data_IF_196742515481
#
_entry.id   IF_196742515481
#
_cell.length_a   1.000
_cell.length_b   1.000
_cell.length_c   1.000
_cell.angle_alpha   90.00
_cell.angle_beta   90.00
_cell.angle_gamma   90.00
#
_symmetry.space_group_name_H-M   'P 1'
#
loop_
_entity.id
_entity.type
_entity.pdbx_description
1 polymer ?
#
# COMPACT_ATOMS: atom_id res chain seq x y z
N UNK A 1 12.15 -15.91 -15.26
CA UNK A 1 13.28 -15.79 -15.11
C UNK A 1 13.90 -15.03 -13.97
N UNK A 2 14.35 -16.36 -12.80
CA UNK A 2 14.11 -15.24 -11.81
C UNK A 2 15.19 -14.16 -11.26
N UNK A 3 14.63 -13.30 -10.92
CA UNK A 3 15.42 -11.92 -10.14
C UNK A 3 16.32 -11.93 -9.51
N UNK A 4 18.02 -11.95 -9.39
CA UNK A 4 19.27 -11.84 -9.44
C UNK A 4 19.22 -11.19 -8.08
N UNK A 5 19.68 -11.91 -6.80
CA UNK A 5 20.00 -11.61 -5.20
C UNK A 5 20.71 -10.55 -5.92
N UNK A 6 20.81 -9.22 -5.15
CA UNK A 6 21.92 -8.39 -5.07
C UNK A 6 23.42 -8.82 -4.92
N UNK A 7 23.33 -10.39 -3.97
CA UNK A 7 24.53 -10.83 -3.77
C UNK A 7 25.44 -11.21 -5.02
N UNK A 8 24.26 -11.86 -6.32
CA UNK A 8 24.19 -11.71 -7.52
C UNK A 8 24.72 -11.29 -8.21
N UNK A 9 24.00 -9.90 -8.00
CA UNK A 9 24.20 -8.46 -9.19
C UNK A 9 25.92 -8.27 -8.14
N UNK A 10 26.49 -8.15 -7.35
CA UNK A 10 27.41 -7.52 -6.81
C UNK A 10 28.60 -8.76 -7.19
N UNK A 11 28.27 -9.96 -7.29
CA UNK A 11 29.42 -10.74 -7.70
C UNK A 11 29.53 -10.79 -8.95
N UNK A 12 28.56 -10.98 -10.03
CA UNK A 12 28.64 -10.47 -11.58
C UNK A 12 29.80 -9.06 -11.68
N UNK A 13 28.96 -8.34 -10.84
CA UNK A 13 30.06 -6.50 -11.05
C UNK A 13 31.63 -6.98 -10.69
N UNK A 14 32.07 -7.54 -9.61
CA UNK A 14 33.04 -8.10 -8.86
C UNK A 14 33.85 -8.92 -10.35
N UNK A 15 33.43 -9.87 -10.66
CA UNK A 15 34.01 -10.98 -11.93
C UNK A 15 34.02 -9.97 -13.16
N UNK A 16 32.85 -9.09 -13.72
CA UNK A 16 33.62 -8.25 -14.77
C UNK A 16 34.58 -7.59 -14.64
N UNK A 17 34.65 -6.90 -13.23
CA UNK A 17 35.77 -5.69 -12.90
C UNK A 17 36.90 -6.26 -12.98
N UNK A 18 36.69 -7.96 -12.55
CA UNK A 18 38.04 -8.55 -12.35
C UNK A 18 38.72 -8.57 -13.92
N UNK A 19 37.95 -9.09 -14.25
CA UNK A 19 37.93 -9.30 -16.20
C UNK A 19 38.81 -7.98 -16.87
N UNK A 20 38.03 -7.00 -16.56
CA UNK A 20 38.14 -5.48 -17.62
C UNK A 20 39.66 -5.45 -16.50
N UNK A 21 40.09 -5.47 -15.63
CA UNK A 21 41.33 -5.24 -14.52
C UNK A 21 42.28 -5.89 -15.42
N UNK A 22 42.36 -7.32 -15.78
CA UNK A 22 43.46 -7.97 -16.49
C UNK A 22 43.60 -7.81 -17.70
N UNK A 23 42.12 -7.19 -18.68
CA UNK A 23 42.18 -7.24 -19.40
C UNK A 23 43.10 -5.66 -20.02
N UNK A 24 42.69 -4.35 -19.16
CA UNK A 24 43.44 -3.18 -19.25
C UNK A 24 44.98 -3.38 -19.12
N UNK A 25 45.57 -4.62 -17.94
CA UNK A 25 47.00 -4.55 -17.52
C UNK A 25 47.28 -5.43 -18.52
N UNK A 26 46.93 -6.15 -19.08
CA UNK A 26 47.62 -7.05 -20.62
C UNK A 26 47.62 -5.79 -21.42
N UNK A 27 46.91 -4.99 -21.97
CA UNK A 27 46.77 -4.09 -22.77
C UNK A 27 48.02 -2.92 -22.52
N UNK A 28 48.10 -2.44 -20.90
CA UNK A 28 48.90 -1.72 -20.79
C UNK A 28 50.55 -2.23 -20.82
N UNK A 29 50.84 -3.08 -20.47
CA UNK A 29 52.08 -3.85 -20.73
C UNK A 29 52.19 -4.00 -21.94
N UNK A 30 51.01 -4.62 -22.90
CA UNK A 30 51.37 -4.83 -24.28
C UNK A 30 52.18 -3.40 -24.76
N UNK A 31 51.16 -2.08 -24.90
CA UNK A 31 51.90 -0.73 -25.07
C UNK A 31 53.15 -0.48 -24.50
N UNK A 32 53.39 -0.70 -22.93
CA UNK A 32 54.55 -0.09 -22.83
C UNK A 32 55.92 -1.25 -22.61
N UNK A 33 55.50 -2.58 -23.68
CA UNK A 33 56.86 -3.05 -24.27
C UNK A 33 56.88 -3.09 -25.19
N UNK A 34 56.17 -2.44 -26.25
CA UNK A 34 56.21 -2.39 -27.21
C UNK A 34 55.75 -3.51 -28.16
N UNK A 35 54.79 -4.07 -27.77
CA UNK A 35 54.25 -5.58 -28.44
C UNK A 35 55.34 -5.97 -27.81
N UNK A 36 56.19 -6.86 -26.55
CA UNK A 36 56.45 -8.02 -26.17
C UNK A 36 58.29 -7.90 -26.83
N UNK A 37 58.67 -6.35 -27.38
CA UNK A 37 60.28 -6.31 -27.52
C UNK A 37 61.14 -6.06 -27.07
N UNK A 38 60.42 -5.79 -25.66
CA UNK A 38 61.14 -5.31 -24.53
C UNK A 38 60.86 -5.25 -22.94
N UNK A 39 61.42 -5.79 -22.28
CA UNK A 39 60.65 -5.79 -20.83
C UNK A 39 60.56 -4.91 -19.73
N UNK A 40 59.03 -4.06 -19.70
CA UNK A 40 58.91 -2.99 -18.79
C UNK A 40 59.90 -2.95 -17.80
N UNK A 41 60.60 -1.43 -17.10
CA UNK A 41 60.99 -1.42 -16.31
C UNK A 41 60.23 -1.11 -14.91
N UNK A 42 60.81 -1.73 -13.46
CA UNK A 42 60.29 -1.76 -13.00
C UNK A 42 58.99 -0.54 -12.34
N UNK A 43 59.93 0.22 -12.83
CA UNK A 43 58.36 1.53 -12.16
C UNK A 43 57.67 1.81 -13.47
N UNK A 44 57.71 1.40 -14.39
CA UNK A 44 56.85 1.21 -15.54
C UNK A 44 55.64 0.17 -15.51
N UNK A 45 56.04 -0.72 -14.40
CA UNK A 45 54.90 -2.13 -13.87
C UNK A 45 54.11 -1.22 -12.60
N UNK A 46 54.65 -0.83 -12.01
CA UNK A 46 54.23 0.10 -10.95
C UNK A 46 53.10 0.80 -11.67
N UNK A 47 53.32 1.92 -12.65
CA UNK A 47 52.40 2.70 -13.00
C UNK A 47 51.06 1.80 -13.61
N UNK A 48 51.75 1.10 -14.44
CA UNK A 48 50.34 0.41 -15.04
C UNK A 48 49.30 -0.68 -14.43
N UNK A 49 50.04 -1.08 -13.12
CA UNK A 49 49.26 -1.53 -12.39
C UNK A 49 48.11 -0.18 -11.52
N UNK A 50 48.81 0.88 -10.94
CA UNK A 50 48.22 1.62 -10.36
C UNK A 50 47.28 2.86 -11.50
N UNK A 51 47.58 2.59 -12.52
CA UNK A 51 46.43 3.31 -13.71
C UNK A 51 45.18 2.52 -13.69
N UNK A 52 45.68 1.03 -14.44
CA UNK A 52 44.61 -0.11 -14.33
C UNK A 52 43.68 0.14 -12.88
N UNK A 53 44.18 0.07 -11.92
CA UNK A 53 43.81 0.18 -10.39
C UNK A 53 42.74 1.66 -10.44
N UNK A 54 43.86 2.86 -10.86
CA UNK A 54 42.80 3.94 -10.33
C UNK A 54 41.73 3.76 -11.46
N UNK A 55 41.52 2.93 -13.04
CA UNK A 55 40.70 3.54 -14.09
C UNK A 55 39.68 2.31 -13.37
N UNK A 56 39.79 1.28 -13.16
CA UNK A 56 38.85 0.19 -12.55
C UNK A 56 37.92 0.35 -11.14
N UNK A 57 38.72 1.32 -10.35
CA UNK A 57 38.03 2.02 -9.05
C UNK A 57 36.92 3.26 -9.94
N UNK A 58 37.86 3.99 -10.43
CA UNK A 58 36.69 5.26 -11.34
C UNK A 58 35.16 4.59 -11.82
N UNK A 59 35.44 3.38 -12.35
CA UNK A 59 34.41 2.32 -13.32
C UNK A 59 33.63 2.14 -12.08
N UNK A 60 34.45 1.34 -11.27
CA UNK A 60 33.75 0.68 -10.50
C UNK A 60 32.43 0.98 -8.83
N UNK A 61 33.25 2.98 -8.59
CA UNK A 61 32.21 3.04 -7.53
C UNK A 61 31.12 3.30 -7.98
N UNK A 62 30.47 4.12 -9.65
CA UNK A 62 29.55 4.67 -10.18
C UNK A 62 28.55 3.26 -10.50
N UNK A 63 29.18 2.27 -10.30
CA UNK A 63 28.19 1.05 -11.12
C UNK A 63 27.66 0.56 -9.61
N UNK A 64 28.81 0.40 -8.73
CA UNK A 64 28.16 -0.25 -7.23
C UNK A 64 27.46 0.59 -6.85
N UNK A 65 27.16 1.92 -6.87
CA UNK A 65 26.41 3.26 -6.35
C UNK A 65 25.31 2.80 -6.53
N UNK A 66 25.38 2.70 -8.46
CA UNK A 66 24.03 2.18 -9.00
C UNK A 66 23.30 1.32 -8.58
N UNK A 67 23.83 -0.67 -8.24
CA UNK A 67 23.64 -1.55 -7.76
C UNK A 67 22.96 -1.17 -6.33
N UNK A 68 23.24 -0.78 -5.81
CA UNK A 68 22.95 -0.78 -4.26
C UNK A 68 22.37 0.51 -4.16
N UNK A 69 21.65 1.22 -5.01
CA UNK A 69 20.43 2.67 -4.76
C UNK A 69 19.74 1.97 -5.38
N UNK A 70 19.94 1.38 -6.57
CA UNK A 70 18.60 0.49 -7.25
C UNK A 70 17.72 -0.55 -6.23
N UNK A 71 18.76 -1.45 -5.56
CA UNK A 71 18.23 -2.60 -4.51
C UNK A 71 17.70 -2.21 -3.07
N UNK A 72 18.05 -0.53 -2.50
CA UNK A 72 18.19 0.14 -1.73
C UNK A 72 16.56 1.20 -1.88
N UNK A 73 16.16 1.24 -3.12
CA UNK A 73 15.10 1.89 -3.78
C UNK A 73 13.73 0.82 -3.84
N UNK A 74 14.28 -0.05 -4.28
CA UNK A 74 13.11 -1.39 -4.19
C UNK A 74 12.83 -1.85 -2.61
N UNK A 75 13.81 -1.64 -2.02
CA UNK A 75 13.41 -2.37 -0.60
C UNK A 75 12.25 -1.32 -0.12
N UNK A 76 12.96 0.16 -0.17
CA UNK A 76 12.05 0.88 0.39
C UNK A 76 10.55 1.04 -0.09
N UNK A 77 10.44 1.23 -1.57
CA UNK A 77 9.19 0.72 -2.21
C UNK A 77 8.51 -0.22 -1.36
N UNK A 78 8.67 -1.67 -1.27
CA UNK A 78 8.27 -2.58 -0.56
C UNK A 78 7.84 -2.17 0.98
N UNK A 79 8.86 -1.22 1.59
CA UNK A 79 8.26 -1.07 2.75
C UNK A 79 7.55 0.07 3.23
N UNK A 80 7.52 0.47 2.14
CA UNK A 80 6.58 1.81 2.00
C UNK A 80 5.17 1.52 1.72
N UNK A 81 4.90 0.26 0.53
CA UNK A 81 3.81 -0.44 0.36
C UNK A 81 3.45 -1.22 1.61
N UNK A 82 3.96 -2.03 1.94
CA UNK A 82 3.39 -2.81 3.71
C UNK A 82 2.80 -1.28 4.34
N UNK A 83 3.76 -0.31 4.94
CA UNK A 83 3.21 0.74 5.83
C UNK A 83 2.11 1.30 5.28
N UNK A 84 2.29 1.62 3.87
CA UNK A 84 0.75 2.36 3.33
C UNK A 84 -0.89 1.01 3.70
N UNK A 85 -0.33 0.00 3.42
CA UNK A 85 -0.89 -1.07 3.20
C UNK A 85 -1.93 -1.12 4.86
N UNK A 86 -1.09 -1.44 5.75
CA UNK A 86 -1.10 -1.51 7.33
C UNK A 86 -2.18 -0.40 7.70
N UNK A 87 -1.69 0.87 7.30
CA UNK A 87 -2.38 2.15 7.87
C UNK A 87 -4.09 2.22 7.23
N UNK A 88 -4.24 1.77 5.70
CA UNK A 88 -5.81 1.32 5.08
C UNK A 88 -6.36 0.36 6.27
N UNK A 89 -5.65 -1.01 6.82
CA UNK A 89 -6.39 -1.39 7.02
C UNK A 89 -6.92 -1.20 8.48
N UNK A 90 -5.88 -0.45 9.04
CA UNK A 90 -6.15 0.06 10.22
C UNK A 90 -7.49 1.31 10.52
N UNK A 91 -7.58 2.07 9.17
CA UNK A 91 -8.82 3.30 8.99
C UNK A 91 -9.82 2.51 9.00
N UNK A 92 -10.05 1.38 7.91
CA UNK A 92 -11.09 0.78 8.26
C UNK A 92 -11.51 -0.23 8.83
N UNK A 93 -10.67 -0.67 10.11
CA UNK A 93 -11.14 -1.06 11.27
C UNK A 93 -11.69 -0.04 12.00
N UNK A 94 -10.83 1.29 12.02
CA UNK A 94 -11.82 2.19 12.91
C UNK A 94 -12.72 2.62 12.26
N UNK A 95 -13.24 3.12 10.73
CA UNK A 95 -14.64 3.16 9.99
C UNK A 95 -15.34 2.02 10.51
N UNK A 96 -15.18 0.91 10.84
CA UNK A 96 -16.17 -0.50 11.17
C UNK A 96 -16.35 -0.13 12.58
N UNK A 97 -15.30 0.29 13.81
CA UNK A 97 -15.55 0.00 14.78
C UNK A 97 -16.65 1.76 15.32
N UNK A 98 -16.43 2.43 14.93
CA UNK A 98 -17.39 3.96 14.92
C UNK A 98 -18.84 3.80 14.46
N UNK A 99 -18.64 3.05 13.29
CA UNK A 99 -19.93 2.81 12.32
C UNK A 99 -20.77 1.90 13.56
N UNK A 100 -20.39 0.79 13.99
CA UNK A 100 -20.94 0.08 15.36
C UNK A 100 -20.83 0.92 16.62
N UNK A 101 -20.26 1.74 16.29
CA UNK A 101 -21.06 2.23 18.16
C UNK A 101 -22.01 3.70 17.43
N UNK A 102 -22.26 3.69 16.53
CA UNK A 102 -23.51 4.79 15.77
C UNK A 102 -24.67 4.07 16.35
N UNK A 103 -24.42 2.51 15.56
CA UNK A 103 -25.79 1.68 15.79
C UNK A 103 -26.33 1.56 16.72
N UNK A 104 -25.23 0.96 17.82
CA UNK A 104 -25.77 0.92 19.31
C UNK A 104 -26.03 2.07 19.60
N UNK A 105 -25.69 3.71 19.15
CA UNK A 105 -26.05 4.67 19.62
C UNK A 105 -27.76 5.17 19.18
N UNK A 106 -27.90 4.73 18.14
CA UNK A 106 -29.78 4.65 17.97
C UNK A 106 -30.18 3.52 18.67
N UNK A 107 -30.06 2.72 18.36
CA UNK A 107 -30.34 1.33 19.18
C UNK A 107 -30.33 1.50 20.63
N UNK A 108 -29.71 2.17 21.17
CA UNK A 108 -29.86 2.28 22.91
C UNK A 108 -30.56 4.21 23.45
N UNK A 109 -31.55 4.38 22.05
CA UNK A 109 -32.31 5.69 22.06
C UNK A 109 -31.87 7.06 23.05
N UNK A 110 -30.18 6.82 23.17
CA UNK A 110 -29.36 7.83 23.66
C UNK A 110 -29.72 8.94 22.73
N UNK A 111 -30.58 9.67 23.80
CA UNK A 111 -30.63 11.23 23.25
C UNK A 111 -29.21 12.20 22.84
N UNK A 112 -28.08 11.80 23.09
CA UNK A 112 -26.94 12.42 23.36
C UNK A 112 -26.61 12.78 21.48
N UNK A 113 -27.09 13.88 20.92
CA UNK A 113 -27.16 14.74 19.63
C UNK A 113 -25.52 14.77 19.49
N UNK A 114 -24.62 14.56 20.28
CA UNK A 114 -23.08 15.29 20.72
C UNK A 114 -22.54 13.95 20.48
N UNK A 115 -22.53 12.52 20.65
CA UNK A 115 -21.75 11.38 20.82
C UNK A 115 -22.09 11.27 19.00
N UNK A 116 -23.26 11.19 18.30
CA UNK A 116 -23.48 11.46 17.24
C UNK A 116 -22.67 12.11 16.04
N UNK A 117 -22.36 13.24 16.32
CA UNK A 117 -21.91 14.24 15.39
C UNK A 117 -20.61 13.74 16.06
N UNK A 118 -20.34 13.35 17.14
CA UNK A 118 -18.43 13.35 17.22
C UNK A 118 -17.83 11.99 16.21
N UNK A 119 -18.73 10.86 16.29
CA UNK A 119 -18.60 10.12 15.25
C UNK A 119 -18.53 10.03 13.94
N UNK A 120 -19.55 10.95 13.46
CA UNK A 120 -19.59 11.24 12.06
C UNK A 120 -18.22 12.48 11.99
N UNK A 121 -18.04 13.16 13.00
CA UNK A 121 -16.13 13.56 11.98
C UNK A 121 -15.25 13.01 12.42
N UNK A 122 -15.53 12.12 13.17
CA UNK A 122 -14.48 11.03 13.66
C UNK A 122 -14.29 9.78 12.11
N UNK A 123 -15.52 9.78 11.60
CA UNK A 123 -16.04 9.03 10.21
C UNK A 123 -15.18 9.13 8.96
N UNK A 124 -15.34 11.41 8.91
CA UNK A 124 -15.01 11.87 7.72
C UNK A 124 -13.13 11.89 8.05
N UNK A 125 -12.79 11.61 9.22
CA UNK A 125 -11.05 11.81 9.27
C UNK A 125 -10.70 10.84 9.08
N UNK A 126 -11.10 9.57 9.36
CA UNK A 126 -10.68 8.44 8.85
C UNK A 126 -11.20 7.67 7.46
N UNK A 127 -11.94 8.55 7.08
CA UNK A 127 -12.29 8.49 5.33
C UNK A 127 -11.58 9.16 4.63
N UNK A 128 -10.87 10.59 5.11
CA UNK A 128 -9.87 11.03 4.39
C UNK A 128 -8.83 10.61 4.01
N UNK A 129 -7.85 10.20 5.85
CA UNK A 129 -6.67 9.28 5.47
C UNK A 129 -6.97 7.60 4.75
N UNK A 130 -8.35 7.46 4.80
CA UNK A 130 -8.26 6.25 3.98
C UNK A 130 -7.75 6.38 2.62
N UNK A 131 -8.83 7.33 1.68
CA UNK A 131 -8.65 7.85 0.72
C UNK A 131 -7.57 8.43 -0.02
N UNK A 132 -6.80 9.49 0.48
CA UNK A 132 -5.46 9.76 0.30
C UNK A 132 -4.11 8.58 0.26
N UNK A 133 -4.30 7.45 1.34
CA UNK A 133 -3.70 6.62 1.50
C UNK A 133 -3.51 5.79 0.19
N UNK A 134 -5.11 5.52 -0.10
CA UNK A 134 -5.65 4.37 -1.34
C UNK A 134 -5.28 5.40 -2.25
N UNK A 135 -5.02 6.41 -2.61
CA UNK A 135 -4.38 7.36 -3.78
C UNK A 135 -2.77 7.00 -4.03
N UNK A 136 -2.63 7.26 -3.05
CA UNK A 136 -1.02 7.13 -3.03
C UNK A 136 -0.66 5.40 -3.20
N UNK A 137 -1.36 4.39 -2.95
CA UNK A 137 -1.35 3.23 -3.31
C UNK A 137 -1.39 2.71 -5.07
N UNK A 138 -2.30 3.28 -5.69
CA UNK A 138 -2.97 3.68 -6.64
C UNK A 138 -1.89 3.41 -7.54
N UNK A 139 -1.00 5.06 -7.43
CA UNK A 139 0.03 5.50 -8.16
C UNK A 139 0.72 4.54 -8.41
N UNK A 140 1.37 3.57 -7.82
CA UNK A 140 2.37 2.39 -7.22
C UNK A 140 1.71 1.16 -8.54
N UNK A 141 0.17 0.94 -8.98
CA UNK A 141 -0.38 0.16 -9.36
C UNK A 141 0.43 -1.22 -10.46
N UNK A 142 1.64 -0.95 -10.35
CA UNK A 142 2.48 -1.72 -11.29
C UNK A 142 3.27 -3.34 -10.35
N UNK A 143 2.18 -3.67 -9.11
CA UNK A 143 2.24 -4.52 -8.98
C UNK A 143 0.95 -5.64 -8.65
N UNK A 144 0.61 -6.67 -8.94
CA UNK A 144 -0.77 -6.99 -9.43
C UNK A 144 -1.10 -7.43 -7.66
N UNK A 145 -0.79 -7.58 -6.50
CA UNK A 145 -0.67 -8.10 -5.50
C UNK A 145 -1.29 -6.78 -5.07
N UNK A 146 -0.98 -5.44 -5.19
CA UNK A 146 -1.74 -4.08 -4.98
C UNK A 146 -2.56 -3.94 -5.47
N UNK A 147 -2.59 -3.89 -7.15
CA UNK A 147 -4.22 -4.26 -7.84
C UNK A 147 -5.28 -4.59 -6.91
N UNK A 148 -4.75 -5.75 -6.75
CA UNK A 148 -6.13 -7.16 -5.94
C UNK A 148 -6.24 -6.33 -4.33
N UNK A 149 -5.46 -5.21 -4.06
CA UNK A 149 -5.93 -4.97 -2.59
C UNK A 149 -6.68 -4.05 -2.67
N UNK A 150 -6.40 -2.83 -3.71
CA UNK A 150 -7.12 -2.02 -3.89
C UNK A 150 -8.30 -1.96 -4.07
N UNK A 151 -8.49 -3.33 -5.03
CA UNK A 151 -9.91 -3.47 -5.66
C UNK A 151 -11.23 -4.18 -4.31
N UNK A 152 -10.24 -4.69 -3.40
CA UNK A 152 -11.22 -5.73 -2.88
C UNK A 152 -11.82 -4.33 -1.15
N UNK A 153 -10.50 -3.18 -0.82
CA UNK A 153 -10.57 -2.31 0.18
C UNK A 153 -11.86 -1.08 -1.01
N UNK A 154 -11.83 -0.35 -2.45
CA UNK A 154 -13.15 -0.27 -2.77
C UNK A 154 -14.47 -0.81 -3.02
N UNK A 155 -14.42 -2.20 -2.98
CA UNK A 155 -15.39 -3.17 -2.77
C UNK A 155 -16.37 -2.68 -1.18
N UNK A 156 -15.14 -3.05 -0.32
CA UNK A 156 -15.65 -2.43 1.09
C UNK A 156 -15.99 -1.59 1.51
N UNK A 157 -15.62 -0.26 0.94
CA UNK A 157 -15.76 1.12 0.67
C UNK A 157 -17.41 1.31 0.20
N UNK A 158 -17.22 0.83 -1.08
CA UNK A 158 -18.93 0.47 -1.59
C UNK A 158 -20.11 -0.11 -0.85
N UNK A 159 -19.67 -0.86 -0.33
CA UNK A 159 -20.26 -1.79 0.90
C UNK A 159 -20.75 -0.85 2.24
N UNK A 160 -19.69 -0.12 2.71
CA UNK A 160 -20.01 1.10 3.76
C UNK A 160 -20.53 1.93 3.48
N UNK A 161 -20.80 2.80 2.20
CA UNK A 161 -21.26 3.58 1.63
C UNK A 161 -22.62 3.53 1.59
N UNK A 162 -23.38 2.18 1.01
CA UNK A 162 -24.61 2.18 1.07
C UNK A 162 -25.11 1.88 2.60
N UNK A 163 -24.32 1.00 3.81
CA UNK A 163 -24.93 0.64 4.24
C UNK A 163 -25.14 2.55 5.24
N UNK A 164 -23.87 3.27 4.90
CA UNK A 164 -24.36 4.57 6.24
C UNK A 164 -25.19 5.05 5.25
N UNK A 165 -25.73 5.25 4.24
CA UNK A 165 -26.83 5.86 3.49
C UNK A 165 -28.12 5.08 4.40
N UNK A 166 -28.43 3.78 4.16
CA UNK A 166 -29.27 3.69 4.67
C UNK A 166 -29.29 4.13 6.41
N UNK A 167 -28.24 3.89 7.17
CA UNK A 167 -28.11 4.41 8.02
C UNK A 167 -28.56 6.02 8.37
N UNK A 168 -28.27 6.61 7.76
CA UNK A 168 -28.42 7.99 7.68
C UNK A 168 -30.46 8.31 7.49
N UNK A 169 -30.63 7.64 6.84
CA UNK A 169 -31.70 7.44 6.63
C UNK A 169 -33.02 7.14 7.68
N UNK A 170 -32.45 5.68 8.31
CA UNK A 170 -33.26 5.30 9.46
C UNK A 170 -33.05 6.48 10.66
N UNK A 171 -31.82 7.05 10.93
CA UNK A 171 -31.55 8.37 11.51
C UNK A 171 -32.65 9.45 11.78
N UNK A 172 -33.25 10.00 10.29
CA UNK A 172 -33.60 10.95 10.15
C UNK A 172 -35.30 10.44 9.98
N UNK A 173 -35.67 8.90 9.96
CA UNK A 173 -36.88 8.82 10.30
C UNK A 173 -37.29 9.11 11.77
N UNK A 174 -35.85 8.47 12.69
CA UNK A 174 -36.21 8.41 14.13
C UNK A 174 -36.46 10.08 14.61
N UNK A 175 -35.81 11.08 14.03
CA UNK A 175 -35.72 12.45 14.67
C UNK A 175 -36.93 12.95 14.06
N UNK A 176 -37.81 12.44 12.67
CA UNK A 176 -38.65 12.54 12.53
C UNK A 176 -40.06 12.35 13.36
N UNK A 177 -40.04 11.33 14.00
CA UNK A 177 -41.03 10.23 14.56
C UNK A 177 -40.78 11.28 16.12
N UNK A 178 -39.77 11.97 16.90
CA UNK A 178 -40.14 12.46 17.60
C UNK A 178 -40.58 14.06 17.92
N UNK A 179 -41.09 14.43 17.00
CA UNK A 179 -40.65 16.04 16.47
C UNK A 179 -42.27 16.62 15.74
N UNK A 180 -42.71 15.43 15.10
CA UNK A 180 -43.87 15.63 14.77
C UNK A 180 -45.65 14.86 14.86
N UNK A 181 -46.26 14.78 15.18
CA UNK A 181 -47.27 13.89 15.18
C UNK A 181 -48.32 13.63 14.46
N UNK A 182 -48.26 14.27 13.03
CA UNK A 182 -49.36 13.84 11.79
C UNK A 182 -49.01 12.64 11.49
N UNK A 183 -49.36 11.29 11.77
CA UNK A 183 -49.07 10.25 11.81
C UNK A 183 -49.53 9.58 10.70
N UNK A 184 -50.81 9.68 10.10
CA UNK A 184 -51.58 9.50 8.93
C UNK A 184 -50.77 9.36 7.62
N UNK A 185 -50.26 10.41 7.12
CA UNK A 185 -49.42 10.75 5.57
C UNK A 185 -48.40 9.84 5.26
N UNK A 186 -47.56 9.78 6.80
CA UNK A 186 -46.24 9.07 6.78
C UNK A 186 -46.59 8.08 6.68
N UNK A 187 -47.74 7.34 7.28
CA UNK A 187 -47.95 5.31 7.58
C UNK A 187 -48.62 4.93 6.47
N UNK A 188 -49.14 5.41 5.22
CA UNK A 188 -49.07 5.47 3.72
C UNK A 188 -48.53 5.16 2.80
N UNK A 189 -47.23 6.15 3.11
CA UNK A 189 -46.02 5.98 1.92
C UNK A 189 -44.81 5.44 2.50
N UNK A 190 -44.61 5.63 3.76
CA UNK A 190 -43.61 4.99 4.42
C UNK A 190 -43.18 3.70 4.32
N UNK A 191 -44.19 2.60 4.33
CA UNK A 191 -44.27 1.50 4.61
C UNK A 191 -43.35 0.60 3.17
N UNK A 192 -43.97 1.37 1.63
CA UNK A 192 -43.74 0.92 0.61
C UNK A 192 -42.14 1.47 0.57
N UNK A 193 -41.36 2.25 1.27
CA UNK A 193 -40.18 2.79 0.94
C UNK A 193 -39.43 2.05 2.03
N UNK A 194 -39.54 1.49 3.02
CA UNK A 194 -39.21 1.02 4.31
C UNK A 194 -39.62 -0.33 3.64
N UNK A 195 -40.25 -1.23 3.38
CA UNK A 195 -40.67 -3.09 2.84
C UNK A 195 -39.74 -2.90 1.51
N UNK A 196 -39.82 -2.37 0.47
CA UNK A 196 -38.98 -2.29 -0.51
C UNK A 196 -37.20 -2.29 -0.01
N UNK A 197 -36.69 -1.69 1.10
CA UNK A 197 -35.25 -1.30 1.69
C UNK A 197 -34.80 -2.95 2.24
N UNK A 198 -36.18 -3.03 3.58
CA UNK A 198 -36.06 -3.49 4.59
C UNK A 198 -36.18 -5.02 3.95
N UNK A 199 -37.20 -5.58 3.03
CA UNK A 199 -37.17 -6.82 2.50
C UNK A 199 -35.62 -7.12 1.66
N UNK A 200 -35.41 -6.12 0.94
CA UNK A 200 -34.10 -6.21 0.49
C UNK A 200 -32.85 -6.54 1.24
N UNK A 201 -33.02 -5.91 2.50
CA UNK A 201 -32.00 -5.58 3.74
C UNK A 201 -32.68 -7.33 4.61
N UNK A 202 -33.01 -8.50 3.89
CA UNK A 202 -33.47 -9.22 5.15
C UNK A 202 -32.08 -10.21 5.05
N UNK A 203 -31.09 -9.07 5.72
CA UNK A 203 -29.62 -9.84 6.45
C UNK A 203 -29.72 -9.23 7.93
N UNK A 204 -29.74 -10.19 8.63
CA UNK A 204 -30.24 -9.75 10.15
C UNK A 204 -29.00 -8.58 10.36
N UNK A 205 -28.72 -7.97 11.82
CA UNK A 205 -28.01 -7.42 12.05
C UNK A 205 -26.14 -7.89 11.93
N UNK A 206 -26.73 -9.25 12.84
CA UNK A 206 -25.27 -10.18 13.34
C UNK A 206 -24.95 -10.35 11.93
N UNK A 207 -25.81 -10.58 10.19
CA UNK A 207 -25.06 -11.11 9.88
C UNK A 207 -24.36 -10.36 8.23
N UNK A 208 -24.94 -8.82 8.22
CA UNK A 208 -23.99 -7.87 7.47
C UNK A 208 -22.84 -7.32 8.57
N UNK A 209 -22.47 -7.53 9.75
CA UNK A 209 -21.46 -7.39 10.82
C UNK A 209 -20.56 -8.19 10.32
N UNK A 210 -21.75 -9.56 10.09
CA UNK A 210 -20.30 -11.01 10.06
C UNK A 210 -19.71 -10.81 8.73
N UNK A 211 -20.30 -10.04 7.60
CA UNK A 211 -19.58 -10.25 6.39
C UNK A 211 -18.87 -9.18 6.34
N UNK A 212 -19.20 -7.85 6.75
CA UNK A 212 -18.07 -6.99 7.20
C UNK A 212 -16.89 -7.44 7.64
N UNK A 213 -16.80 -8.39 9.07
CA UNK A 213 -16.02 -9.11 9.89
C UNK A 213 -14.95 -9.78 8.88
N UNK A 214 -15.59 -10.66 7.60
CA UNK A 214 -14.88 -11.34 6.79
C UNK A 214 -14.21 -10.43 5.67
N UNK A 215 -14.79 -9.57 5.27
CA UNK A 215 -13.88 -8.85 4.28
C UNK A 215 -12.59 -7.98 4.94
N UNK A 216 -13.26 -7.61 6.20
CA UNK A 216 -12.01 -6.58 6.90
C UNK A 216 -10.74 -7.86 7.27
N UNK A 217 -11.03 -9.44 7.37
CA UNK A 217 -10.20 -10.34 7.69
C UNK A 217 -9.57 -10.64 6.25
N UNK A 218 -9.88 -11.02 4.89
CA UNK A 218 -9.62 -10.49 3.39
C UNK A 218 -8.68 -9.55 3.55
N UNK A 219 -9.13 -8.27 3.70
CA UNK A 219 -8.02 -6.97 3.97
C UNK A 219 -6.82 -7.36 4.78
N UNK A 220 -6.86 -7.86 6.11
CA UNK A 220 -5.33 -7.72 6.93
C UNK A 220 -5.06 -9.58 5.80
N UNK A 221 -5.45 -10.09 5.47
CA UNK A 221 -4.39 -10.77 4.77
C UNK A 221 -3.93 -10.72 3.64
N UNK A 222 -4.12 -10.32 3.08
CA UNK A 222 -4.00 -9.25 1.62
C UNK A 222 -3.07 -8.07 1.85
N UNK A 223 -3.22 -7.61 3.42
CA UNK A 223 -2.16 -6.50 3.48
C UNK A 223 -0.69 -7.45 3.84
N UNK A 224 -0.90 -8.54 4.70
CA UNK A 224 0.33 -9.61 5.36
C UNK A 224 1.06 -10.20 4.13
N UNK A 225 0.06 -10.83 2.82
CA UNK A 225 1.06 -10.95 1.24
C UNK A 225 1.22 -9.80 0.67
N UNK A 226 0.77 -8.29 1.10
CA UNK A 226 1.88 -7.14 0.67
C UNK A 226 3.44 -7.00 1.68
N UNK A 227 3.53 -8.44 2.56
CA UNK A 227 4.87 -7.94 3.62
C UNK A 227 5.80 -8.90 2.88
N UNK A 228 5.01 -9.70 2.34
CA UNK A 228 6.03 -11.67 1.90
C UNK A 228 6.35 -11.02 0.53
#
# INVERSE_FOLDING_TARGET
MGTKTLKEKIFDIAFWTVYFFCAFLIVGYLINSGFLKVVPAKDKIYEILKDALSISAAFLAPVAAFVLFSDWREQHRAIKIESESEVVYQELRKLFLTFKKSLLAIRTNIQDKNLFKEEEEKNKIHLDILNTTLSSLSSRMGNDAVKEFIEVVDEILEKYYKMYKIFDEIRLFHKYQVHQPNKELLEKQLPGLIEEHVNNISISQGEVLDILYIDIRRVYFLSTKLKA
#
